data_IF_813284416944
#
_entry.id   IF_813284416944
#
_cell.length_a   1.000
_cell.length_b   1.000
_cell.length_c   1.000
_cell.angle_alpha   90.00
_cell.angle_beta   90.00
_cell.angle_gamma   90.00
#
_symmetry.space_group_name_H-M   'P 1'
#
loop_
_entity.id
_entity.type
_entity.pdbx_description
1 polymer ?
#
# COMPACT_ATOMS: atom_id res chain seq x y z
N UNK A 1 -50.07 -43.07 9.48
CA UNK A 1 -49.41 -41.77 8.95
C UNK A 1 -47.96 -41.40 9.49
N UNK A 2 -47.10 -41.37 8.85
CA UNK A 2 -46.75 -40.69 7.04
C UNK A 2 -45.97 -40.95 6.08
N UNK A 3 -46.30 -41.27 5.59
CA UNK A 3 -45.05 -41.39 3.84
C UNK A 3 -44.01 -40.15 3.74
N UNK A 4 -42.94 -40.14 3.38
CA UNK A 4 -42.19 -39.16 2.84
C UNK A 4 -43.14 -38.91 1.01
N UNK A 5 -42.62 -38.03 0.42
CA UNK A 5 -43.17 -37.83 -1.08
C UNK A 5 -42.01 -36.96 -1.44
N UNK A 6 -41.10 -37.90 -2.64
CA UNK A 6 -39.86 -36.93 -3.50
C UNK A 6 -40.98 -36.28 -4.64
N UNK A 7 -40.63 -34.93 -4.76
CA UNK A 7 -41.50 -34.34 -6.02
C UNK A 7 -40.45 -35.01 -6.89
N UNK A 8 -40.57 -35.47 -8.18
CA UNK A 8 -40.26 -35.41 -9.61
C UNK A 8 -40.25 -34.03 -9.96
N UNK A 9 -39.03 -33.70 -11.07
CA UNK A 9 -39.62 -32.83 -12.20
C UNK A 9 -39.62 -33.56 -13.26
N UNK A 10 -41.05 -32.67 -13.65
CA UNK A 10 -41.23 -33.32 -15.24
C UNK A 10 -41.36 -31.88 -16.38
N UNK A 11 -41.05 -31.36 -17.27
CA UNK A 11 -40.88 -30.98 -18.23
C UNK A 11 -42.39 -30.72 -19.26
N UNK A 12 -42.66 -29.43 -19.49
CA UNK A 12 -43.65 -28.75 -20.26
C UNK A 12 -43.52 -27.18 -21.07
N UNK A 13 -43.24 -27.37 -22.20
CA UNK A 13 -43.12 -26.26 -22.80
C UNK A 13 -44.03 -24.78 -22.82
N UNK A 14 -43.55 -24.28 -22.87
CA UNK A 14 -44.57 -22.50 -23.22
C UNK A 14 -43.30 -21.93 -24.45
N UNK A 15 -44.11 -21.81 -25.26
CA UNK A 15 -43.39 -21.33 -26.61
C UNK A 15 -44.25 -19.36 -26.67
N UNK A 16 -43.71 -18.52 -26.64
CA UNK A 16 -44.03 -17.34 -26.97
C UNK A 16 -43.12 -16.50 -28.25
N UNK A 17 -43.53 -16.32 -29.16
CA UNK A 17 -42.27 -15.55 -30.36
C UNK A 17 -41.83 -14.21 -30.04
N UNK A 18 -40.99 -13.99 -30.72
CA UNK A 18 -39.82 -13.18 -31.49
C UNK A 18 -40.39 -12.11 -32.06
N UNK A 19 -39.77 -10.56 -30.83
CA UNK A 19 -39.87 -9.49 -31.48
C UNK A 19 -38.21 -9.07 -31.69
N UNK A 20 -37.81 -8.89 -32.62
CA UNK A 20 -35.87 -8.71 -33.04
C UNK A 20 -34.79 -7.09 -32.48
N UNK A 21 -33.94 -7.32 -31.81
CA UNK A 21 -33.17 -6.70 -32.09
C UNK A 21 -31.62 -7.07 -32.77
N UNK A 22 -31.34 -7.41 -33.70
CA UNK A 22 -29.65 -7.95 -33.79
C UNK A 22 -29.00 -6.56 -32.86
N UNK A 23 -27.91 -7.43 -32.37
CA UNK A 23 -26.85 -6.80 -32.10
C UNK A 23 -25.52 -7.50 -32.73
N UNK A 24 -24.79 -7.44 -33.82
CA UNK A 24 -23.53 -7.77 -34.01
C UNK A 24 -22.64 -7.38 -33.51
N UNK A 25 -21.92 -7.62 -32.85
CA UNK A 25 -20.16 -7.65 -33.62
C UNK A 25 -19.51 -7.90 -31.96
N UNK A 26 -19.04 -9.16 -32.02
CA UNK A 26 -18.15 -10.31 -31.81
C UNK A 26 -16.98 -9.70 -32.30
N UNK A 27 -16.22 -8.97 -32.20
CA UNK A 27 -15.01 -8.24 -33.21
C UNK A 27 -14.16 -7.12 -32.46
N UNK A 28 -14.44 -7.36 -31.54
CA UNK A 28 -13.67 -5.90 -30.71
C UNK A 28 -12.47 -6.32 -30.13
N UNK A 29 -12.77 -7.53 -29.56
CA UNK A 29 -11.68 -8.05 -28.56
C UNK A 29 -10.59 -8.55 -29.12
N UNK A 30 -9.91 -8.77 -30.30
CA UNK A 30 -9.02 -9.56 -30.54
C UNK A 30 -8.17 -8.73 -31.06
N UNK A 31 -8.92 -7.42 -31.20
CA UNK A 31 -7.36 -6.22 -31.83
C UNK A 31 -6.84 -5.45 -30.97
N UNK A 32 -6.86 -5.57 -29.36
CA UNK A 32 -5.54 -5.54 -27.78
C UNK A 32 -4.83 -6.20 -28.42
N UNK A 33 -4.91 -7.28 -28.40
CA UNK A 33 -3.87 -8.33 -28.19
C UNK A 33 -2.50 -8.04 -28.94
N UNK A 34 -2.73 -7.45 -29.88
CA UNK A 34 -1.77 -7.36 -31.41
C UNK A 34 -0.93 -6.72 -31.47
N UNK A 35 -0.78 -5.05 -30.31
CA UNK A 35 -0.58 -4.31 -30.78
C UNK A 35 1.14 -3.98 -29.77
N UNK A 36 1.23 -4.81 -28.48
CA UNK A 36 1.86 -4.42 -27.57
C UNK A 36 3.56 -5.88 -27.31
N UNK A 37 3.75 -5.92 -29.05
CA UNK A 37 5.08 -6.34 -29.61
C UNK A 37 6.00 -5.84 -30.41
N UNK A 38 6.74 -4.98 -30.05
CA UNK A 38 7.36 -4.71 -30.31
C UNK A 38 8.47 -3.75 -30.05
N UNK A 39 9.96 -4.50 -29.87
CA UNK A 39 10.84 -3.84 -30.13
C UNK A 39 11.40 -2.20 -29.44
N UNK A 40 11.63 -2.12 -28.75
CA UNK A 40 12.61 -0.79 -28.14
C UNK A 40 14.23 -1.25 -28.58
N UNK A 41 14.61 -1.42 -29.35
CA UNK A 41 16.12 -1.42 -29.54
C UNK A 41 16.00 -0.13 -30.52
N UNK A 42 17.36 0.28 -30.28
CA UNK A 42 17.95 1.37 -31.08
C UNK A 42 16.65 2.86 -30.97
N UNK A 43 17.28 3.68 -30.54
CA UNK A 43 17.69 5.67 -31.69
C UNK A 43 18.65 5.79 -30.33
N UNK A 44 20.12 5.97 -30.55
CA UNK A 44 20.58 6.90 -29.37
C UNK A 44 20.97 7.87 -30.86
N UNK A 45 21.48 9.26 -30.24
CA UNK A 45 21.73 10.19 -31.23
C UNK A 45 21.07 11.27 -31.95
N UNK A 46 20.92 12.63 -31.10
CA UNK A 46 21.41 13.55 -31.64
C UNK A 46 21.64 14.67 -30.57
N UNK A 47 22.20 15.86 -30.35
CA UNK A 47 22.73 16.65 -29.67
C UNK A 47 21.83 17.51 -29.79
N UNK A 48 22.32 18.29 -28.59
CA UNK A 48 21.58 19.85 -28.32
C UNK A 48 22.54 20.54 -27.03
N UNK A 49 23.69 21.39 -27.28
CA UNK A 49 24.33 21.99 -26.14
C UNK A 49 23.74 23.08 -25.59
N UNK A 50 23.48 22.80 -24.16
CA UNK A 50 23.82 24.29 -22.92
C UNK A 50 24.13 24.10 -22.12
N UNK A 51 25.29 24.51 -21.58
CA UNK A 51 26.06 25.45 -20.31
C UNK A 51 25.80 23.89 -19.23
N UNK A 52 27.00 23.66 -19.08
CA UNK A 52 27.60 22.96 -17.67
C UNK A 52 27.86 24.17 -16.67
N UNK A 53 27.06 24.07 -15.45
CA UNK A 53 28.09 24.48 -14.14
C UNK A 53 28.39 22.92 -13.57
N UNK A 54 29.37 23.19 -13.02
CA UNK A 54 29.91 22.12 -12.15
C UNK A 54 29.86 22.24 -11.00
N UNK A 55 29.43 21.01 -10.51
CA UNK A 55 29.83 21.19 -8.53
C UNK A 55 30.65 20.94 -8.32
N UNK A 56 31.16 20.97 -6.97
CA UNK A 56 32.25 21.08 -5.77
C UNK A 56 33.04 19.67 -6.25
N UNK A 57 33.86 19.56 -6.33
CA UNK A 57 34.53 18.50 -5.59
C UNK A 57 34.74 17.98 -4.29
N UNK A 58 33.89 16.91 -3.88
CA UNK A 58 34.17 16.62 -2.30
C UNK A 58 34.29 15.11 -2.60
N UNK A 59 35.97 14.94 -2.17
CA UNK A 59 36.24 13.56 -2.03
C UNK A 59 35.69 12.52 -0.34
N UNK A 60 34.61 12.34 -0.63
CA UNK A 60 33.95 11.31 0.49
C UNK A 60 33.90 9.96 -0.51
N UNK A 61 34.89 9.00 0.15
CA UNK A 61 34.86 7.81 -0.77
C UNK A 61 34.36 6.57 -0.06
N UNK A 62 33.35 6.63 0.42
CA UNK A 62 32.57 5.68 0.88
C UNK A 62 32.55 4.39 0.48
N UNK A 63 33.59 3.81 0.11
CA UNK A 63 33.69 2.65 0.12
C UNK A 63 33.13 1.48 1.15
N UNK A 64 31.47 1.33 1.49
CA UNK A 64 30.90 0.38 2.01
C UNK A 64 30.21 -0.80 1.21
N UNK A 65 30.69 -1.94 1.38
CA UNK A 65 30.20 -3.02 0.28
C UNK A 65 28.31 -3.25 0.44
N UNK A 66 28.00 -1.98 0.25
CA UNK A 66 26.61 -2.21 1.51
C UNK A 66 25.71 -1.96 -0.15
N UNK A 67 24.43 -2.85 0.28
CA UNK A 67 22.96 -2.37 -0.62
C UNK A 67 22.49 -0.67 -0.35
N UNK A 68 22.60 -0.33 -1.83
CA UNK A 68 22.11 0.95 -2.10
C UNK A 68 20.59 0.90 -1.61
N UNK A 69 20.13 1.35 -0.69
CA UNK A 69 18.93 0.97 -0.43
C UNK A 69 17.93 2.43 -0.96
N UNK A 70 18.72 3.38 -0.83
CA UNK A 70 18.30 4.68 -1.81
C UNK A 70 17.77 4.69 -3.25
N UNK A 71 18.92 4.32 -3.57
CA UNK A 71 18.62 4.00 -5.20
C UNK A 71 17.90 2.52 -5.54
N UNK A 72 17.62 1.84 -4.48
CA UNK A 72 17.08 0.80 -4.97
C UNK A 72 15.28 1.04 -4.89
N UNK A 73 15.09 2.11 -3.43
CA UNK A 73 13.59 2.83 -3.42
C UNK A 73 13.38 3.57 -4.38
N UNK A 74 14.18 4.52 -4.63
CA UNK A 74 13.83 5.43 -6.45
C UNK A 74 13.09 4.51 -7.54
N UNK A 75 13.97 3.41 -7.61
CA UNK A 75 13.89 2.40 -8.79
C UNK A 75 12.35 2.18 -8.72
N UNK A 76 11.96 1.14 -7.93
CA UNK A 76 11.33 0.72 -7.15
C UNK A 76 9.72 1.45 -7.26
N UNK A 77 10.14 2.92 -7.06
CA UNK A 77 9.13 3.92 -6.54
C UNK A 77 8.89 4.23 -7.93
N UNK A 78 9.65 4.19 -8.95
CA UNK A 78 9.36 4.94 -10.81
C UNK A 78 8.71 3.99 -11.17
N UNK A 79 8.97 2.68 -11.37
CA UNK A 79 8.31 1.34 -11.98
C UNK A 79 6.82 1.48 -11.16
N UNK A 80 6.46 1.36 -9.75
CA UNK A 80 4.90 1.58 -9.27
C UNK A 80 4.42 3.12 -9.98
N UNK A 81 4.98 3.96 -9.58
CA UNK A 81 4.26 5.35 -10.37
C UNK A 81 4.06 4.97 -11.70
N UNK A 82 4.98 4.60 -12.57
CA UNK A 82 4.71 4.13 -13.93
C UNK A 82 3.49 3.34 -13.88
N UNK A 83 3.63 2.01 -13.25
CA UNK A 83 2.33 1.11 -13.52
C UNK A 83 1.16 1.78 -12.73
N UNK A 84 1.16 2.33 -11.92
CA UNK A 84 -0.53 2.58 -11.41
C UNK A 84 -0.82 3.77 -12.01
N UNK A 85 0.09 4.53 -12.84
CA UNK A 85 -0.39 5.66 -13.88
C UNK A 85 -1.01 5.11 -15.36
N UNK A 86 -0.40 3.82 -15.74
CA UNK A 86 -1.42 3.09 -16.59
C UNK A 86 -2.54 2.78 -15.68
N UNK A 87 -2.63 2.37 -14.69
CA UNK A 87 -3.90 1.71 -14.09
C UNK A 87 -4.76 2.33 -13.76
N UNK A 88 -5.37 4.16 -13.96
CA UNK A 88 -5.73 4.66 -14.20
C UNK A 88 -5.97 5.79 -15.01
N UNK A 89 -6.27 4.90 -16.23
CA UNK A 89 -6.34 6.32 -17.13
C UNK A 89 -7.54 7.60 -17.41
N UNK A 90 -7.30 8.79 -18.04
CA UNK A 90 -8.28 9.69 -18.18
C UNK A 90 -9.86 8.81 -18.91
N UNK A 91 -10.73 8.46 -18.52
CA UNK A 91 -11.76 8.02 -19.04
C UNK A 91 -13.01 9.25 -18.77
N UNK A 92 -13.93 8.84 -19.50
CA UNK A 92 -15.37 9.43 -18.90
C UNK A 92 -15.71 8.43 -17.80
N UNK A 93 -16.43 9.26 -16.96
CA UNK A 93 -16.27 10.81 -16.67
C UNK A 93 -15.47 10.80 -15.98
N UNK A 94 -14.52 12.09 -16.99
CA UNK A 94 -13.44 12.58 -16.03
C UNK A 94 -13.27 12.95 -14.84
N UNK A 95 -14.17 13.51 -14.72
CA UNK A 95 -14.31 14.18 -12.90
C UNK A 95 -13.25 13.05 -12.28
N UNK A 96 -13.82 12.02 -11.84
CA UNK A 96 -14.02 11.15 -10.77
C UNK A 96 -12.10 10.32 -11.68
N UNK A 97 -12.39 10.25 -12.81
CA UNK A 97 -10.80 9.73 -13.36
C UNK A 97 -9.47 11.10 -12.73
N UNK A 98 -9.81 12.08 -12.71
CA UNK A 98 -8.86 13.28 -12.02
C UNK A 98 -8.90 13.25 -10.36
N UNK A 99 -9.69 13.03 -9.93
CA UNK A 99 -10.20 13.00 -8.22
C UNK A 99 -9.51 11.08 -8.03
N UNK A 100 -9.06 10.78 -8.39
CA UNK A 100 -8.65 9.37 -8.15
C UNK A 100 -7.09 9.46 -8.30
N UNK A 101 -7.20 9.78 -9.92
CA UNK A 101 -5.53 10.26 -10.33
C UNK A 101 -4.64 11.30 -9.38
N UNK A 102 -5.41 12.64 -8.69
CA UNK A 102 -5.13 13.36 -7.76
C UNK A 102 -4.39 12.68 -6.99
N UNK A 103 -5.10 11.95 -6.03
CA UNK A 103 -4.75 11.76 -4.60
C UNK A 103 -3.66 10.31 -4.76
N UNK A 104 -3.97 9.48 -6.15
CA UNK A 104 -2.83 8.38 -6.07
C UNK A 104 -1.87 8.73 -7.01
N UNK A 105 -1.66 9.44 -7.46
CA UNK A 105 -0.18 10.10 -8.34
C UNK A 105 0.41 11.18 -8.01
N UNK A 106 -0.10 11.94 -6.53
CA UNK A 106 0.31 12.76 -5.61
C UNK A 106 2.12 12.43 -5.23
N UNK A 107 2.24 11.47 -5.92
CA UNK A 107 3.84 10.90 -5.07
C UNK A 107 3.92 10.26 -4.20
N UNK A 108 4.78 9.85 -2.95
CA UNK A 108 4.68 9.11 -1.79
C UNK A 108 6.01 8.00 -1.52
N UNK A 109 6.27 7.81 -0.75
CA UNK A 109 7.70 7.24 -0.61
C UNK A 109 7.49 6.10 -1.22
N UNK A 110 6.71 5.19 -1.53
CA UNK A 110 5.95 4.02 -1.91
C UNK A 110 6.25 2.78 -1.25
N UNK A 111 6.40 3.04 0.07
CA UNK A 111 6.86 1.94 1.49
C UNK A 111 6.37 0.38 0.83
N UNK A 112 4.63 0.70 0.87
CA UNK A 112 3.62 -0.37 0.74
C UNK A 112 4.02 -1.48 -0.55
N UNK A 113 4.42 -0.55 -1.54
CA UNK A 113 4.45 -0.97 -3.41
C UNK A 113 5.93 -1.70 -2.92
N UNK A 114 7.08 -1.29 -2.53
CA UNK A 114 7.90 -1.57 -2.30
C UNK A 114 8.62 -3.54 -1.20
N UNK A 115 7.79 -3.06 -0.26
CA UNK A 115 7.70 -3.80 0.76
C UNK A 115 7.10 -4.87 0.20
N UNK A 116 5.60 -4.74 -1.05
CA UNK A 116 5.57 -6.46 -1.64
C UNK A 116 6.02 -6.71 -2.90
N UNK A 117 6.90 -6.46 -3.68
CA UNK A 117 7.99 -6.48 -4.55
C UNK A 117 9.22 -7.09 -3.67
N UNK A 118 9.61 -6.57 -2.63
CA UNK A 118 10.71 -6.95 -2.32
C UNK A 118 10.49 -8.57 -1.54
N UNK A 119 9.15 -8.54 -0.42
CA UNK A 119 8.88 -9.65 -0.49
C UNK A 119 8.86 -10.82 -1.27
N UNK A 120 8.54 -10.36 -2.39
CA UNK A 120 7.88 -11.21 -3.56
C UNK A 120 9.49 -12.51 -4.53
N UNK A 121 10.31 -10.81 -4.42
CA UNK A 121 11.69 -11.40 -4.91
C UNK A 121 12.29 -12.00 -4.53
N UNK A 122 12.01 -12.16 -2.48
CA UNK A 122 12.81 -13.08 -1.78
C UNK A 122 12.46 -14.07 -1.96
N UNK A 123 11.54 -14.91 -1.82
CA UNK A 123 10.75 -16.16 -2.54
C UNK A 123 11.02 -16.44 -3.60
N UNK A 124 11.36 -15.98 -4.29
CA UNK A 124 12.19 -16.20 -5.99
C UNK A 124 11.21 -15.90 -7.04
N UNK A 125 9.97 -15.24 -6.83
CA UNK A 125 9.36 -14.22 -7.28
C UNK A 125 10.05 -13.15 -8.34
N UNK A 126 9.50 -12.45 -9.13
CA UNK A 126 10.07 -11.03 -9.82
C UNK A 126 9.33 -10.14 -9.79
N UNK A 127 9.49 -8.75 -9.73
CA UNK A 127 8.93 -7.52 -9.80
C UNK A 127 7.72 -7.43 -10.55
N UNK A 128 8.20 -8.01 -11.62
CA UNK A 128 6.46 -8.15 -12.90
C UNK A 128 5.44 -8.68 -12.05
N UNK A 129 5.95 -9.68 -11.37
CA UNK A 129 5.02 -11.25 -10.47
C UNK A 129 4.13 -9.97 -9.39
N UNK A 130 4.87 -9.17 -8.51
CA UNK A 130 4.32 -8.50 -7.90
C UNK A 130 3.16 -7.34 -8.37
N UNK A 131 3.84 -6.82 -9.13
CA UNK A 131 3.51 -5.40 -9.28
C UNK A 131 2.11 -5.22 -9.52
N UNK A 132 1.00 -5.87 -9.96
CA UNK A 132 -0.14 -6.07 -9.71
C UNK A 132 -0.72 -6.02 -8.13
N UNK A 133 -0.04 -6.53 -7.25
CA UNK A 133 -0.26 -6.72 -5.99
C UNK A 133 -0.24 -5.38 -5.53
N UNK A 134 1.60 -4.82 -5.54
CA UNK A 134 2.00 -3.66 -5.28
C UNK A 134 0.96 -2.53 -5.42
N UNK A 135 0.56 -2.43 -6.64
CA UNK A 135 -0.69 -1.28 -7.28
C UNK A 135 -1.54 -1.14 -6.43
N UNK A 136 -2.20 -2.49 -5.96
CA UNK A 136 -3.64 -2.37 -5.47
C UNK A 136 -3.69 -2.26 -4.04
N UNK A 137 -2.21 -2.27 -3.22
CA UNK A 137 -1.90 -2.23 -1.58
C UNK A 137 -1.73 -0.51 -2.09
N UNK A 138 -1.24 0.33 -2.96
CA UNK A 138 -1.45 1.46 -2.74
C UNK A 138 -2.38 2.43 -3.05
N UNK A 139 -3.12 1.34 -4.32
CA UNK A 139 -4.52 1.97 -4.24
C UNK A 139 -5.57 2.00 -3.10
N UNK A 140 -5.64 1.07 -2.52
CA UNK A 140 -6.21 1.07 -0.88
C UNK A 140 -5.31 1.99 -0.10
N UNK A 141 -4.16 2.35 -0.15
CA UNK A 141 -3.78 2.64 0.76
C UNK A 141 -4.25 4.51 0.71
N UNK A 142 -4.24 4.94 -0.72
CA UNK A 142 -4.74 6.33 -1.37
C UNK A 142 -5.98 6.79 -0.81
N UNK A 143 -6.89 5.40 -1.31
CA UNK A 143 -8.45 5.14 -1.03
C UNK A 143 -8.22 5.55 0.70
N UNK A 144 -7.72 5.26 1.78
CA UNK A 144 -7.87 4.86 2.86
C UNK A 144 -7.56 6.70 3.47
N UNK A 145 -6.74 7.41 2.63
CA UNK A 145 -6.62 8.68 3.05
C UNK A 145 -7.40 9.90 2.70
N UNK A 146 -7.64 9.08 0.93
CA UNK A 146 -8.65 10.31 0.96
C UNK A 146 -9.76 10.33 1.88
N UNK A 147 -10.46 9.36 2.58
CA UNK A 147 -11.42 9.31 3.39
C UNK A 147 -10.91 9.37 5.16
N UNK A 148 -9.95 9.47 5.44
CA UNK A 148 -9.66 9.83 7.08
C UNK A 148 -9.52 11.94 6.44
N UNK A 149 -9.23 11.79 4.99
CA UNK A 149 -9.15 13.64 5.31
C UNK A 149 -10.01 14.30 5.09
N UNK A 150 -11.78 13.70 4.86
CA UNK A 150 -12.30 14.18 5.00
C UNK A 150 -13.06 14.31 6.16
N UNK A 151 -14.20 16.23 6.07
CA UNK A 151 -14.26 16.44 7.72
C UNK A 151 -15.34 15.79 8.52
N UNK A 152 -15.82 14.95 7.82
CA UNK A 152 -16.23 14.52 9.26
C UNK A 152 -15.15 13.12 10.10
N UNK A 153 -14.14 13.16 9.25
CA UNK A 153 -12.81 12.51 9.99
C UNK A 153 -11.74 13.31 10.45
N UNK A 154 -10.41 13.62 9.68
CA UNK A 154 -9.17 14.34 9.82
C UNK A 154 -9.72 15.73 9.75
N UNK A 155 -10.81 16.20 8.91
CA UNK A 155 -10.92 17.25 7.99
C UNK A 155 -9.55 17.67 7.51
N UNK A 156 -8.56 17.72 7.11
CA UNK A 156 -7.64 17.61 6.99
C UNK A 156 -7.65 18.57 5.29
N UNK A 157 -6.88 19.96 5.42
CA UNK A 157 -7.14 20.96 4.82
C UNK A 157 -5.35 20.22 3.46
N UNK A 158 -4.54 19.80 3.80
CA UNK A 158 -3.33 19.35 3.35
C UNK A 158 -3.06 18.29 3.41
N UNK A 159 -2.76 17.14 1.99
CA UNK A 159 -2.01 16.03 2.38
C UNK A 159 -0.90 16.22 1.35
N UNK A 160 0.51 15.77 1.74
CA UNK A 160 1.57 15.55 0.73
C UNK A 160 2.22 17.00 -0.16
N UNK A 161 1.77 18.01 0.65
CA UNK A 161 1.62 19.47 0.62
C UNK A 161 1.14 19.84 -1.00
N UNK A 162 -0.62 19.48 -0.72
CA UNK A 162 -0.91 19.50 -1.50
C UNK A 162 -2.18 19.73 -0.97
N UNK A 163 -3.72 20.21 -1.71
CA UNK A 163 -4.83 20.35 -1.04
C UNK A 163 -5.49 19.09 -1.00
N UNK A 164 -6.25 18.65 0.11
CA UNK A 164 -6.80 17.34 0.11
C UNK A 164 -8.04 17.15 -0.87
N UNK A 165 -8.12 15.95 -1.43
CA UNK A 165 -9.35 15.37 -2.10
C UNK A 165 -10.51 16.46 -2.14
N UNK A 166 -11.00 16.48 -1.15
CA UNK A 166 -12.53 17.17 -0.67
C UNK A 166 -12.25 18.57 -0.47
N UNK A 167 -11.03 19.15 -0.84
CA UNK A 167 -11.04 20.41 -1.15
C UNK A 167 -10.64 20.90 -2.47
N UNK A 168 -10.35 20.33 -3.10
CA UNK A 168 -10.32 20.74 -4.60
C UNK A 168 -11.89 20.02 -5.51
N UNK A 169 -12.01 18.43 -5.46
CA UNK A 169 -13.13 17.79 -5.71
C UNK A 169 -14.61 17.83 -5.20
N UNK A 170 -14.41 18.50 -3.97
CA UNK A 170 -15.71 18.25 -2.82
C UNK A 170 -16.06 16.89 -2.32
N UNK A 171 -16.79 17.03 -1.12
CA UNK A 171 -16.68 15.51 -0.07
C UNK A 171 -17.73 14.86 -1.00
N UNK A 172 -18.55 14.81 -1.67
CA UNK A 172 -18.99 13.74 -2.54
C UNK A 172 -17.95 12.95 -3.57
N UNK A 173 -17.65 13.74 -4.15
CA UNK A 173 -16.14 13.18 -5.38
C UNK A 173 -14.66 12.71 -4.13
N UNK A 174 -14.98 13.23 -3.25
CA UNK A 174 -13.87 12.22 -2.47
C UNK A 174 -14.11 11.07 -1.80
N UNK A 175 -15.27 10.85 -1.51
CA UNK A 175 -16.08 9.67 -1.02
C UNK A 175 -15.92 8.84 -2.25
N UNK A 176 -16.75 9.06 -3.04
CA UNK A 176 -16.52 8.21 -4.43
C UNK A 176 -15.43 7.80 -5.25
N UNK A 177 -14.43 8.91 -5.12
CA UNK A 177 -12.67 8.53 -5.36
C UNK A 177 -11.90 7.48 -4.67
N UNK A 178 -12.74 7.62 -3.00
CA UNK A 178 -12.03 6.71 -2.06
C UNK A 178 -12.49 5.01 -2.91
N UNK A 179 -14.09 5.32 -2.82
CA UNK A 179 -14.44 3.84 -3.06
C UNK A 179 -14.01 3.44 -4.75
N UNK A 180 -13.61 4.42 -5.59
CA UNK A 180 -13.34 3.50 -6.78
C UNK A 180 -12.07 3.21 -6.59
N UNK A 181 -11.12 3.61 -6.35
CA UNK A 181 -9.75 2.85 -5.84
C UNK A 181 -9.64 2.14 -4.60
N UNK A 182 -10.90 1.32 -4.15
CA UNK A 182 -10.88 0.19 -3.52
C UNK A 182 -11.11 -0.79 -3.97
N UNK A 183 -12.28 -0.87 -4.78
CA UNK A 183 -12.93 -1.41 -6.19
C UNK A 183 -11.72 -1.48 -7.16
N UNK A 184 -11.15 -0.38 -7.74
CA UNK A 184 -9.67 -0.90 -8.55
C UNK A 184 -8.70 -1.78 -8.32
N UNK A 185 -8.74 -1.76 -6.76
CA UNK A 185 -7.36 -2.70 -5.94
C UNK A 185 -7.99 -4.10 -6.61
N UNK A 186 -9.06 -4.55 -6.22
CA UNK A 186 -9.90 -6.06 -6.27
C UNK A 186 -8.89 -6.34 -7.56
N UNK A 187 -9.68 -5.20 -8.36
CA UNK A 187 -9.88 -5.42 -10.37
C UNK A 187 -8.83 -5.80 -10.68
N UNK A 188 -7.96 -4.80 -10.82
CA UNK A 188 -6.14 -4.46 -10.77
C UNK A 188 -5.38 -5.78 -10.75
N UNK A 189 -5.34 -6.59 -8.97
CA UNK A 189 -5.33 -7.34 -8.97
C UNK A 189 -5.42 -8.92 -9.20
N UNK A 190 -6.50 -8.57 -10.20
CA UNK A 190 -7.45 -10.50 -10.35
C UNK A 190 -7.31 -10.10 -12.28
N UNK A 191 -7.21 -8.72 -12.63
CA UNK A 191 -7.13 -8.83 -13.83
C UNK A 191 -5.40 -8.95 -14.68
N UNK A 192 -4.98 -7.80 -13.79
CA UNK A 192 -3.59 -7.84 -14.36
C UNK A 192 -2.47 -8.80 -14.31
N UNK A 193 -2.70 -9.78 -13.42
CA UNK A 193 -1.77 -10.65 -12.85
C UNK A 193 -2.31 -11.95 -13.52
N UNK A 194 -3.18 -12.45 -14.96
CA UNK A 194 -4.01 -12.84 -15.33
C UNK A 194 -2.26 -13.68 -16.75
N UNK A 195 -2.00 -14.53 -16.22
CA UNK A 195 -0.93 -15.28 -16.80
C UNK A 195 0.48 -15.41 -16.40
N UNK A 196 0.47 -14.24 -15.55
CA UNK A 196 1.67 -14.21 -14.67
C UNK A 196 1.72 -15.16 -13.01
N UNK A 197 0.82 -15.18 -12.72
CA UNK A 197 0.55 -16.01 -11.75
C UNK A 197 -0.82 -16.64 -11.53
N UNK A 198 -0.66 -18.30 -10.73
CA UNK A 198 -1.42 -19.07 -10.76
C UNK A 198 -2.92 -18.55 -9.86
N UNK A 199 -4.40 -18.93 -10.43
CA UNK A 199 -5.39 -18.40 -10.09
C UNK A 199 -5.70 -18.43 -8.19
N UNK A 200 -5.15 -19.45 -7.92
CA UNK A 200 -5.13 -20.00 -6.58
C UNK A 200 -5.10 -18.91 -5.53
N UNK A 201 -3.58 -18.28 -6.30
CA UNK A 201 -2.61 -17.43 -5.46
C UNK A 201 -3.65 -16.50 -5.71
N UNK A 202 -3.45 -15.82 -6.76
CA UNK A 202 -4.41 -14.42 -7.12
C UNK A 202 -5.70 -14.38 -5.83
N UNK A 203 -6.33 -15.37 -5.77
CA UNK A 203 -7.96 -15.56 -4.85
C UNK A 203 -7.14 -15.37 -3.21
N UNK A 204 -6.63 -16.35 -3.02
CA UNK A 204 -5.84 -16.26 -2.33
C UNK A 204 -5.14 -14.41 -1.59
N UNK A 205 -4.75 -14.11 -2.75
CA UNK A 205 -4.15 -12.63 -2.14
C UNK A 205 -5.38 -12.12 -2.03
N UNK A 206 -6.26 -12.06 -2.88
CA UNK A 206 -7.79 -11.25 -3.08
C UNK A 206 -8.43 -11.37 -1.38
N UNK A 207 -8.35 -12.46 -1.29
CA UNK A 207 -9.23 -12.82 0.60
C UNK A 207 -7.90 -12.20 1.43
N UNK A 208 -6.69 -12.15 1.22
CA UNK A 208 -5.68 -11.18 2.44
C UNK A 208 -5.87 -10.12 2.65
N UNK A 209 -5.77 -9.22 1.79
CA UNK A 209 -6.21 -8.09 1.67
C UNK A 209 -7.67 -7.61 1.95
N UNK A 210 -8.46 -8.48 1.74
CA UNK A 210 -9.77 -8.13 1.83
C UNK A 210 -9.66 -8.09 3.63
N UNK A 211 -9.54 -9.33 3.90
CA UNK A 211 -9.38 -9.70 5.87
C UNK A 211 -8.14 -8.38 6.34
N UNK A 212 -7.15 -7.98 6.29
CA UNK A 212 -6.38 -7.02 6.45
C UNK A 212 -7.14 -5.27 6.11
N UNK A 213 -7.94 -4.93 5.33
CA UNK A 213 -8.84 -3.60 4.97
C UNK A 213 -9.98 -3.37 6.03
N UNK A 214 -10.97 -4.69 6.12
CA UNK A 214 -11.66 -4.77 6.64
C UNK A 214 -11.89 -4.28 8.08
N UNK A 215 -13.38 -5.09 8.77
CA UNK A 215 -13.72 -4.99 10.35
C UNK A 215 -12.56 -5.43 11.55
N UNK A 216 -11.41 -5.84 10.87
CA UNK A 216 -9.94 -6.53 11.90
C UNK A 216 -9.23 -6.09 11.58
N UNK A 217 -8.80 -5.12 10.53
CA UNK A 217 -7.68 -4.63 10.16
C UNK A 217 -7.59 -3.19 10.07
N UNK A 218 -7.26 -2.46 9.07
CA UNK A 218 -7.50 -1.19 8.65
C UNK A 218 -8.66 -0.62 9.27
N UNK A 219 -9.80 -0.82 9.02
CA UNK A 219 -10.59 -0.08 9.44
C UNK A 219 -11.50 -0.13 11.09
N UNK A 220 -10.90 -1.72 11.62
CA UNK A 220 -11.12 -1.33 12.79
C UNK A 220 -10.30 -0.37 13.74
N UNK A 221 -8.91 -0.39 13.04
CA UNK A 221 -8.23 0.55 13.64
C UNK A 221 -8.37 1.94 13.91
N UNK A 222 -8.87 2.30 12.42
CA UNK A 222 -9.41 3.74 11.86
C UNK A 222 -10.68 3.87 13.38
N UNK A 223 -12.07 3.10 13.59
CA UNK A 223 -12.55 3.24 13.95
C UNK A 223 -11.85 3.31 15.63
N UNK A 224 -11.19 3.09 16.07
CA UNK A 224 -10.90 2.90 17.45
C UNK A 224 -9.96 4.49 17.72
N UNK A 225 -9.09 4.61 16.61
CA UNK A 225 -8.55 5.79 16.65
C UNK A 225 -9.36 6.96 17.12
N UNK A 226 -10.77 7.14 16.08
CA UNK A 226 -11.54 7.77 16.33
C UNK A 226 -12.27 8.54 17.44
N UNK A 227 -12.58 6.75 18.07
CA UNK A 227 -13.06 6.21 19.30
C UNK A 227 -12.19 6.75 20.70
N UNK A 228 -11.10 7.26 20.34
CA UNK A 228 -10.20 7.40 21.34
C UNK A 228 -9.79 9.08 21.19
N UNK A 229 -10.17 9.86 19.98
CA UNK A 229 -10.43 11.26 20.21
C UNK A 229 -11.20 11.72 21.22
N UNK A 230 -10.41 12.84 21.94
CA UNK A 230 -10.66 13.57 23.00
C UNK A 230 -11.11 12.58 24.37
N UNK A 231 -10.64 11.13 24.52
CA UNK A 231 -10.57 11.25 25.21
C UNK A 231 -9.32 11.22 26.34
N UNK A 232 -9.12 11.16 27.76
CA UNK A 232 -7.66 11.58 28.39
C UNK A 232 -6.84 10.40 28.42
N UNK A 233 -5.72 10.46 28.09
CA UNK A 233 -4.94 9.82 28.15
C UNK A 233 -4.53 8.75 28.41
N UNK A 234 -4.65 9.72 30.28
CA UNK A 234 -4.40 8.86 31.70
C UNK A 234 -5.69 7.70 31.71
N UNK A 235 -6.79 7.67 31.04
CA UNK A 235 -7.77 6.74 31.08
C UNK A 235 -7.89 5.82 29.79
N UNK A 236 -6.93 5.84 28.88
CA UNK A 236 -6.68 5.11 28.06
C UNK A 236 -5.10 4.18 27.71
N UNK A 237 -5.07 2.89 28.11
CA UNK A 237 -3.98 2.00 28.41
C UNK A 237 -2.79 1.85 26.69
N UNK A 238 -1.68 1.76 27.23
CA UNK A 238 -0.94 1.38 26.21
C UNK A 238 -1.69 -0.02 24.97
N UNK A 239 -2.44 -0.91 25.55
CA UNK A 239 -2.62 -1.89 24.97
C UNK A 239 -4.06 -1.00 23.81
N UNK A 240 -4.57 -0.35 24.02
CA UNK A 240 -5.59 0.25 23.08
C UNK A 240 -4.61 1.29 21.95
N UNK A 241 -3.86 1.92 22.44
CA UNK A 241 -2.40 2.48 21.61
C UNK A 241 -2.04 1.28 20.48
N UNK A 242 -1.39 0.53 21.52
CA UNK A 242 -1.09 -0.86 20.52
C UNK A 242 -1.93 -1.50 19.32
N UNK A 243 -3.39 -1.43 19.60
CA UNK A 243 -3.91 -1.89 19.54
C UNK A 243 -4.51 -0.83 17.83
N UNK A 244 -4.72 0.35 17.70
CA UNK A 244 -4.69 1.33 16.78
C UNK A 244 -3.59 1.02 15.68
N UNK A 245 -2.04 1.36 16.68
CA UNK A 245 -1.10 1.39 15.21
C UNK A 245 -1.37 0.23 14.84
N UNK A 246 -0.99 -1.26 15.09
CA UNK A 246 -1.33 -2.71 14.45
C UNK A 246 -1.97 -2.42 13.27
N UNK A 247 -3.63 -1.83 13.84
CA UNK A 247 -4.43 -2.17 12.87
C UNK A 247 -4.54 -1.16 11.87
N UNK A 248 -4.31 0.60 12.14
CA UNK A 248 -4.38 1.43 11.39
C UNK A 248 -3.02 1.46 10.46
N UNK A 249 -2.62 1.18 10.71
CA UNK A 249 -0.76 1.33 10.28
C UNK A 249 -0.21 -0.17 9.53
N UNK A 250 -0.12 -0.97 10.76
CA UNK A 250 0.54 -2.02 10.57
C UNK A 250 0.11 -3.34 9.59
N UNK A 251 -1.35 -3.64 9.46
CA UNK A 251 -2.00 -4.37 8.94
C UNK A 251 -1.86 -4.05 7.60
N UNK A 252 -1.69 -2.93 6.81
CA UNK A 252 -1.67 -2.85 5.65
C UNK A 252 -0.23 -2.79 4.99
N UNK A 253 0.52 -3.02 5.73
CA UNK A 253 2.13 -3.40 5.66
C UNK A 253 2.41 -5.16 5.80
N UNK A 254 1.75 -5.74 6.65
CA UNK A 254 1.24 -6.93 6.88
C UNK A 254 0.57 -7.34 5.39
N UNK A 255 -0.32 -6.96 4.91
CA UNK A 255 -0.69 -7.48 3.72
C UNK A 255 0.14 -6.93 2.53
N UNK A 256 0.83 -5.84 2.58
CA UNK A 256 1.88 -5.72 1.53
C UNK A 256 2.88 -6.56 1.50
N UNK A 257 3.25 -7.36 2.71
CA UNK A 257 4.18 -8.35 2.80
C UNK A 257 3.91 -9.61 2.04
N UNK A 258 2.63 -10.15 3.15
CA UNK A 258 2.18 -11.48 2.72
C UNK A 258 1.63 -11.69 1.04
N UNK A 259 1.33 -10.46 0.94
CA UNK A 259 1.21 -10.54 -0.86
C UNK A 259 2.36 -10.45 -1.94
N UNK A 260 3.03 -9.92 -1.26
CA UNK A 260 4.27 -10.52 -2.35
C UNK A 260 4.97 -11.88 -2.28
N UNK A 261 5.02 -12.08 -0.74
CA UNK A 261 5.02 -13.81 -0.33
C UNK A 261 4.65 -14.93 -1.56
N UNK A 262 2.76 -14.39 -1.22
CA UNK A 262 1.83 -15.37 -2.36
C UNK A 262 1.95 -15.21 -3.76
N UNK A 263 1.99 -14.00 -4.27
CA UNK A 263 2.72 -13.54 -5.78
C UNK A 263 3.80 -14.62 -6.35
N UNK A 264 4.83 -14.23 -4.84
CA UNK A 264 5.97 -14.77 -5.71
C UNK A 264 6.08 -16.40 -5.48
N UNK A 265 4.99 -16.84 -4.57
CA UNK A 265 5.13 -18.31 -4.53
C UNK A 265 5.48 -18.86 -3.49
N UNK A 266 6.29 -18.16 -2.33
CA UNK A 266 6.65 -18.86 -1.19
C UNK A 266 5.68 -19.38 -0.31
N UNK A 267 5.85 -20.22 0.73
CA UNK A 267 5.53 -21.15 1.71
C UNK A 267 4.94 -20.31 2.65
N UNK A 268 4.14 -21.33 3.67
CA UNK A 268 3.19 -20.77 4.98
C UNK A 268 3.81 -20.27 5.84
N UNK A 269 5.20 -21.37 5.97
CA UNK A 269 6.40 -20.51 6.91
C UNK A 269 7.20 -19.29 6.13
N UNK A 270 7.42 -19.31 5.26
CA UNK A 270 7.83 -18.15 4.60
C UNK A 270 6.47 -16.77 4.60
N UNK A 271 5.21 -17.08 4.13
CA UNK A 271 4.15 -16.28 4.59
C UNK A 271 4.07 -15.57 6.34
N UNK A 272 4.39 -16.57 7.31
CA UNK A 272 4.23 -16.04 8.57
C UNK A 272 5.15 -15.26 9.04
N UNK A 273 6.83 -15.30 8.62
CA UNK A 273 8.02 -15.41 8.78
C UNK A 273 7.64 -13.47 8.16
N UNK A 274 7.00 -13.02 7.27
CA UNK A 274 6.65 -11.67 6.41
C UNK A 274 5.91 -11.12 7.27
N UNK A 275 4.59 -11.87 7.59
CA UNK A 275 3.65 -11.37 8.34
C UNK A 275 4.32 -10.75 9.63
N UNK A 276 4.84 -11.22 10.49
CA UNK A 276 5.79 -11.30 11.40
C UNK A 276 6.74 -10.07 11.26
N UNK A 277 7.40 -9.85 10.66
CA UNK A 277 8.64 -8.94 9.90
C UNK A 277 7.69 -7.49 9.66
N UNK A 278 6.36 -7.79 8.80
CA UNK A 278 5.71 -6.54 8.63
C UNK A 278 5.10 -6.25 9.52
N UNK A 279 4.57 -6.56 10.42
CA UNK A 279 3.79 -6.50 11.93
C UNK A 279 4.89 -5.20 12.77
N UNK A 280 6.25 -5.99 12.67
CA UNK A 280 7.06 -5.81 13.58
C UNK A 280 7.75 -4.10 13.19
N UNK A 281 7.93 -3.89 11.77
CA UNK A 281 8.14 -2.79 11.01
C UNK A 281 7.34 -1.90 10.80
N UNK A 282 5.60 -2.50 10.85
CA UNK A 282 4.20 -1.49 10.90
C UNK A 282 4.78 -0.77 12.33
N UNK A 283 4.89 -1.59 13.29
CA UNK A 283 5.08 -0.79 14.75
C UNK A 283 5.97 0.03 14.80
N UNK A 284 7.18 -0.38 14.60
CA UNK A 284 8.85 0.87 14.56
C UNK A 284 8.27 1.98 13.91
N UNK A 285 7.36 1.83 12.84
CA UNK A 285 6.99 3.14 11.94
C UNK A 285 6.26 4.12 12.92
N UNK A 286 5.46 3.33 13.52
CA UNK A 286 4.26 4.32 14.85
C UNK A 286 5.34 4.85 15.91
N UNK A 287 5.89 3.79 16.49
CA UNK A 287 6.80 4.39 18.08
C UNK A 287 8.20 5.45 17.51
N UNK A 288 8.56 5.25 15.88
CA UNK A 288 9.48 6.41 15.76
C UNK A 288 8.90 7.57 15.14
N UNK A 289 7.60 7.89 14.52
CA UNK A 289 6.99 8.89 14.85
C UNK A 289 6.67 9.20 14.95
N UNK A 290 6.57 8.75 16.43
CA UNK A 290 5.78 9.50 17.68
C UNK A 290 7.19 10.04 18.70
N UNK A 291 8.28 9.37 18.54
CA UNK A 291 9.72 10.06 18.97
C UNK A 291 9.99 11.36 18.00
N UNK A 292 9.75 11.20 17.45
CA UNK A 292 10.22 12.61 15.92
C UNK A 292 9.59 13.80 16.56
N UNK A 293 7.74 13.31 17.04
CA UNK A 293 6.82 14.42 16.75
C UNK A 293 7.25 15.39 18.32
N UNK A 294 8.17 14.58 19.32
CA UNK A 294 8.33 15.09 20.60
C UNK A 294 9.80 15.66 20.86
N UNK A 295 10.91 15.02 19.93
CA UNK A 295 12.47 15.00 19.72
C UNK A 295 12.45 16.20 19.00
N UNK A 296 11.90 16.72 17.55
CA UNK A 296 11.80 17.40 16.47
C UNK A 296 11.38 18.81 16.32
N UNK A 297 12.20 19.84 15.93
CA UNK A 297 11.16 20.91 15.59
C UNK A 297 10.59 20.72 14.75
N UNK A 298 9.47 21.72 14.61
CA UNK A 298 8.81 22.04 12.80
C UNK A 298 9.53 22.06 11.88
N UNK A 299 10.36 22.54 11.68
CA UNK A 299 11.20 22.90 10.59
C UNK A 299 12.01 21.55 10.16
N UNK A 300 12.52 20.17 11.05
CA UNK A 300 12.57 19.38 11.19
C UNK A 300 12.15 18.20 10.25
N UNK A 301 10.69 18.17 10.85
CA UNK A 301 9.32 17.64 10.40
C UNK A 301 8.82 17.89 9.41
N UNK A 302 8.91 18.77 8.84
CA UNK A 302 7.87 19.44 7.89
C UNK A 302 6.34 19.34 8.20
N UNK A 303 6.63 19.39 9.53
CA UNK A 303 4.85 19.41 9.87
C UNK A 303 5.02 19.91 11.60
N UNK A 304 4.23 20.92 12.29
CA UNK A 304 4.09 21.18 13.41
C UNK A 304 4.58 20.48 14.94
N UNK A 305 5.75 20.25 15.04
CA UNK A 305 6.18 19.59 16.42
C UNK A 305 5.25 19.91 17.50
N UNK A 306 5.55 18.89 18.43
CA UNK A 306 4.35 18.75 19.51
C UNK A 306 2.71 18.81 19.46
N UNK A 307 2.60 18.84 17.94
CA UNK A 307 1.28 18.57 17.64
C UNK A 307 0.23 17.66 18.28
N UNK A 308 0.61 16.52 18.61
CA UNK A 308 0.34 15.36 19.31
C UNK A 308 0.23 15.89 20.53
N UNK A 309 0.82 16.62 21.23
CA UNK A 309 0.85 17.27 22.56
C UNK A 309 -0.22 18.21 23.06
N UNK A 310 -0.33 18.78 21.92
CA UNK A 310 -1.24 19.91 21.73
C UNK A 310 -2.76 19.16 21.60
N UNK A 311 -3.06 18.76 20.62
CA UNK A 311 -3.91 17.79 20.33
C UNK A 311 -4.37 16.59 21.38
N UNK A 312 -3.69 16.02 22.72
CA UNK A 312 -4.21 15.35 23.67
C UNK A 312 -3.68 14.20 23.32
N UNK A 313 -3.17 13.69 21.86
CA UNK A 313 -3.01 12.51 21.19
C UNK A 313 -2.30 11.59 22.36
N UNK A 314 -2.64 9.97 21.81
CA UNK A 314 -1.98 8.94 22.59
C UNK A 314 -0.76 8.64 21.89
N UNK A 315 0.31 8.89 22.85
CA UNK A 315 2.03 8.45 21.90
C UNK A 315 2.41 7.37 22.95
N UNK A 316 3.33 6.93 22.44
CA UNK A 316 4.40 6.01 23.16
C UNK A 316 4.82 6.78 23.94
N UNK A 317 5.95 8.09 23.64
CA UNK A 317 6.42 8.41 24.80
C UNK A 317 5.73 9.34 25.94
N UNK A 318 4.52 9.89 25.83
CA UNK A 318 3.31 9.74 26.24
C UNK A 318 2.77 8.46 27.53
N UNK A 319 3.17 7.35 27.33
CA UNK A 319 2.17 6.46 28.12
C UNK A 319 3.46 5.35 28.46
N UNK A 320 4.82 5.45 28.03
CA UNK A 320 5.86 4.81 28.78
C UNK A 320 7.35 5.64 28.49
N UNK A 321 6.91 7.07 28.10
CA UNK A 321 8.12 7.51 28.26
C UNK A 321 9.10 7.35 27.09
N UNK A 322 9.97 8.74 26.94
CA UNK A 322 11.18 8.98 25.84
C UNK A 322 11.43 7.35 25.92
N UNK A 323 12.59 7.22 26.89
CA UNK A 323 13.56 6.39 26.52
C UNK A 323 13.14 4.44 26.89
N UNK A 324 11.96 4.49 27.51
CA UNK A 324 11.28 2.92 26.79
C UNK A 324 10.78 2.88 25.51
N UNK A 325 10.34 4.40 24.76
CA UNK A 325 9.51 4.17 23.33
C UNK A 325 11.36 3.55 22.56
N UNK A 326 12.14 4.55 23.28
CA UNK A 326 13.31 4.16 22.38
C UNK A 326 13.76 2.66 22.25
N UNK A 327 14.08 1.94 23.70
CA UNK A 327 13.82 0.35 24.03
C UNK A 327 12.92 -0.18 22.86
N UNK A 328 11.72 -0.29 22.92
CA UNK A 328 10.60 -0.72 21.97
C UNK A 328 11.04 -0.29 20.37
N UNK A 329 11.56 0.75 20.23
CA UNK A 329 11.68 0.57 18.58
C UNK A 329 12.80 -0.19 18.78
N UNK A 330 14.18 -0.52 19.75
CA UNK A 330 15.43 -1.09 19.30
C UNK A 330 14.85 -2.87 18.98
N UNK A 331 14.18 -2.89 20.39
CA UNK A 331 13.40 -4.31 19.86
C UNK A 331 12.42 -4.88 18.97
N UNK A 332 11.88 -3.81 18.23
CA UNK A 332 11.30 -4.57 17.07
C UNK A 332 11.54 -4.43 16.14
N UNK A 333 12.76 -3.55 15.93
CA UNK A 333 13.60 -3.64 14.78
C UNK A 333 14.52 -5.04 14.53
N UNK A 334 15.19 -5.08 15.65
CA UNK A 334 16.15 -6.74 16.15
C UNK A 334 14.45 -8.25 16.20
N UNK A 335 13.89 -7.91 16.40
CA UNK A 335 12.43 -8.66 16.19
C UNK A 335 12.19 -8.91 14.63
N UNK A 336 11.97 -7.80 13.94
CA UNK A 336 11.62 -7.57 12.36
C UNK A 336 13.20 -8.59 11.62
N UNK A 337 14.39 -8.50 12.40
CA UNK A 337 15.55 -9.00 11.39
C UNK A 337 15.78 -10.12 11.63
N UNK A 338 15.23 -10.74 12.87
CA UNK A 338 15.03 -11.96 13.25
C UNK A 338 13.76 -13.00 12.39
N UNK A 339 13.42 -12.45 11.52
CA UNK A 339 12.40 -13.07 11.03
C UNK A 339 12.89 -13.58 9.29
N UNK A 340 13.96 -12.41 9.38
CA UNK A 340 14.67 -12.87 8.13
C UNK A 340 15.89 -14.01 7.69
N UNK A 341 16.25 -14.32 9.63
CA UNK A 341 17.21 -15.50 9.24
C UNK A 341 16.40 -16.38 8.73
N UNK A 342 17.75 -17.36 7.78
CA UNK A 342 17.14 -18.50 6.90
C UNK A 342 16.88 -18.12 5.39
N UNK A 343 16.48 -16.84 5.28
CA UNK A 343 16.56 -16.35 3.98
C UNK A 343 17.99 -16.21 2.99
N UNK A 344 18.00 -15.90 2.14
CA UNK A 344 19.58 -15.65 1.16
C UNK A 344 19.47 -14.37 1.78
N UNK A 345 20.73 -13.97 1.85
CA UNK A 345 21.02 -12.46 2.34
C UNK A 345 20.85 -11.16 0.99
N UNK A 346 21.23 -11.59 0.19
CA UNK A 346 21.20 -10.98 -0.86
C UNK A 346 20.10 -10.35 -1.22
N UNK A 347 19.04 -11.69 -1.30
CA UNK A 347 17.67 -11.68 -1.66
C UNK A 347 16.61 -10.41 -0.33
N UNK A 348 17.47 -11.33 0.73
CA UNK A 348 16.63 -10.40 2.30
C UNK A 348 17.56 -8.58 2.27
N UNK A 349 18.49 -8.39 1.90
CA UNK A 349 19.52 -6.78 2.11
C UNK A 349 18.15 -5.75 1.89
N UNK A 350 17.58 -5.61 0.86
CA UNK A 350 15.92 -5.05 1.15
C UNK A 350 15.01 -4.67 1.74
N UNK A 351 14.61 -5.61 3.07
CA UNK A 351 13.95 -5.84 3.75
C UNK A 351 14.86 -5.29 5.46
N UNK A 352 16.13 -5.95 5.26
CA UNK A 352 17.07 -5.16 6.13
C UNK A 352 17.17 -3.87 6.34
N UNK A 353 17.31 -3.31 5.06
CA UNK A 353 17.52 -1.79 4.77
C UNK A 353 16.47 -1.14 5.08
N UNK A 354 15.63 -1.74 4.55
CA UNK A 354 13.83 -0.73 5.39
C UNK A 354 13.84 -0.81 6.60
N UNK A 355 13.71 -2.16 7.18
CA UNK A 355 13.90 -1.86 9.12
C UNK A 355 14.57 -0.71 9.42
N UNK A 356 16.30 -1.00 9.20
CA UNK A 356 17.56 0.36 9.45
C UNK A 356 16.41 1.41 8.94
N UNK A 357 16.40 2.03 7.92
CA UNK A 357 15.72 3.21 7.87
C UNK A 357 14.96 3.53 8.06
N UNK A 358 14.01 2.51 8.63
CA UNK A 358 12.81 3.09 9.57
C UNK A 358 13.04 3.46 11.05
N UNK A 359 14.05 2.77 11.57
CA UNK A 359 14.52 2.84 12.77
C UNK A 359 15.76 4.15 12.91
N UNK A 360 16.40 4.45 12.06
CA UNK A 360 17.40 5.72 11.76
C UNK A 360 16.73 6.62 11.34
N UNK A 361 15.36 6.91 10.97
CA UNK A 361 15.01 8.08 9.96
C UNK A 361 15.07 9.03 11.03
N UNK A 362 15.70 10.27 10.36
CA UNK A 362 15.89 11.69 11.48
C UNK A 362 14.64 12.25 10.50
#
# INVERSE_FOLDING_TARGET
>A
LAMATTIHLSSSSLFIQSRGRRYNSLSSVNHLQKRTVLSLSASLTSQGRGHMIPPPEGKGNDHNSGFDFKSYMIRKAESVNSALDVSVPLLKPLTIQEAVRYSLLAGGKRVRPLLCIAACELVGGDEATAMSAACAVEMIHASSLIHDDLPCMDNADLRRGKPTNHKVFGEDMAVLAGDALLALAFEHMTVVSSGLVARERTVRAVVELAKAIGTKGLVAGQVMDLKSEGLNPDDVGLERLEFIHLHKTAALLEAAAVLGVIMGGGTEEETEKLRKYARCIGLLFQVVDDILDVTRSTEELGKTAGKDVIAGKLTYPRLIGLEKSRELAEKLRKEAEEQLLGFDSDKAAPLVALASYIASRN
#
